data_IF_278459621957
#
_entry.id   IF_278459621957
#
_cell.length_a   1.000
_cell.length_b   1.000
_cell.length_c   1.000
_cell.angle_alpha   90.00
_cell.angle_beta   90.00
_cell.angle_gamma   90.00
#
_symmetry.space_group_name_H-M   'P 1'
#
loop_
_entity.id
_entity.type
_entity.pdbx_description
1 polymer ?
#
# COMPACT_ATOMS: atom_id res chain seq x y z
N UNK A 1 -5.76 7.77 -26.48
CA UNK A 1 -5.10 7.25 -25.12
C UNK A 1 -3.90 7.47 -25.28
N UNK A 2 -3.35 8.47 -25.52
CA UNK A 2 -1.28 8.70 -25.15
C UNK A 2 -0.83 7.41 -24.11
N UNK A 3 0.70 7.33 -24.11
CA UNK A 3 1.26 6.60 -23.13
C UNK A 3 1.21 7.49 -21.74
N UNK A 4 1.13 9.05 -22.51
CA UNK A 4 1.52 9.96 -21.24
C UNK A 4 0.14 9.93 -20.12
N UNK A 5 -0.78 9.71 -20.99
CA UNK A 5 -2.43 10.02 -20.43
C UNK A 5 -2.57 8.35 -19.59
N UNK A 6 -1.89 7.60 -20.33
CA UNK A 6 -2.01 5.97 -18.97
C UNK A 6 -1.19 6.43 -17.95
N UNK A 7 -0.23 6.76 -17.72
CA UNK A 7 0.83 6.54 -16.91
C UNK A 7 -0.03 7.76 -15.66
N UNK A 8 -0.45 9.03 -16.22
CA UNK A 8 -1.06 9.88 -15.36
C UNK A 8 -2.43 9.07 -14.98
N UNK A 9 -2.93 8.37 -15.25
CA UNK A 9 -4.43 7.73 -14.93
C UNK A 9 -3.81 6.46 -14.13
N UNK A 10 -2.96 6.11 -14.15
CA UNK A 10 -2.00 4.61 -13.22
C UNK A 10 -1.75 5.64 -12.01
N UNK A 11 -1.49 7.01 -11.95
CA UNK A 11 -0.73 7.70 -10.87
C UNK A 11 -2.35 7.78 -9.79
N UNK A 12 -2.93 8.27 -10.96
CA UNK A 12 -4.12 8.84 -10.34
C UNK A 12 -4.83 7.57 -9.44
N UNK A 13 -5.04 6.33 -9.80
CA UNK A 13 -5.70 5.14 -9.20
C UNK A 13 -4.73 5.17 -8.37
N UNK A 14 -3.86 4.76 -8.66
CA UNK A 14 -2.65 4.70 -6.89
C UNK A 14 -3.14 5.65 -5.93
N UNK A 15 -3.03 6.91 -6.31
CA UNK A 15 -3.71 8.25 -5.16
C UNK A 15 -4.67 8.05 -4.79
N UNK A 16 -6.27 7.38 -5.48
CA UNK A 16 -7.02 7.04 -5.25
C UNK A 16 -7.74 5.97 -4.10
N UNK A 17 -6.74 5.23 -4.14
CA UNK A 17 -6.70 3.72 -3.39
C UNK A 17 -6.01 4.40 -2.06
N UNK A 18 -4.61 4.84 -2.33
CA UNK A 18 -3.74 5.08 -1.22
C UNK A 18 -4.54 6.20 0.07
N UNK A 19 -5.62 7.04 -0.74
CA UNK A 19 -6.55 8.16 0.01
C UNK A 19 -7.43 6.92 0.62
N UNK A 20 -8.48 6.20 0.14
CA UNK A 20 -9.55 5.40 1.13
C UNK A 20 -8.69 4.45 1.97
N UNK A 21 -7.72 4.13 1.68
CA UNK A 21 -7.07 3.44 3.08
C UNK A 21 -6.72 4.63 4.62
N UNK A 22 -6.30 5.36 3.68
CA UNK A 22 -6.01 6.88 4.73
C UNK A 22 -7.29 6.85 5.52
N UNK A 23 -8.41 7.17 4.83
CA UNK A 23 -9.81 7.74 5.11
C UNK A 23 -10.67 6.35 6.14
N UNK A 24 -10.56 5.39 5.82
CA UNK A 24 -11.24 4.47 6.28
C UNK A 24 -10.04 3.16 6.46
N UNK A 25 -9.28 3.43 7.25
CA UNK A 25 -8.07 1.97 7.39
C UNK A 25 -8.73 0.57 7.87
N UNK A 26 -9.42 1.16 8.95
CA UNK A 26 -10.75 -0.24 9.40
C UNK A 26 -11.45 -1.25 8.40
N UNK A 27 -11.18 -0.71 7.34
CA UNK A 27 -11.71 -1.71 6.14
C UNK A 27 -10.55 -2.56 5.55
N UNK A 28 -9.46 -1.99 5.84
CA UNK A 28 -8.16 -2.10 4.77
C UNK A 28 -6.91 -3.16 5.88
N UNK A 29 -6.68 -2.73 6.72
CA UNK A 29 -5.84 -2.83 8.32
C UNK A 29 -6.47 -3.75 9.14
N UNK A 30 -7.34 -4.40 8.83
CA UNK A 30 -7.70 -5.72 9.79
C UNK A 30 -6.52 -7.10 9.67
N UNK A 31 -5.20 -6.79 10.26
CA UNK A 31 -4.36 -7.57 9.85
C UNK A 31 -4.03 -8.24 11.58
N UNK A 32 -4.17 -9.54 12.13
CA UNK A 32 -3.57 -10.03 12.95
C UNK A 32 -1.69 -10.38 12.77
N UNK A 33 -1.03 -10.78 11.88
CA UNK A 33 -0.30 -11.35 11.51
C UNK A 33 -0.08 -10.94 10.44
N UNK A 34 1.18 -10.44 9.79
CA UNK A 34 1.64 -10.61 8.42
C UNK A 34 1.06 -11.47 7.08
N UNK A 35 0.85 -12.40 7.57
CA UNK A 35 0.15 -13.81 6.91
C UNK A 35 -1.27 -13.47 6.18
N UNK A 36 -1.76 -12.31 7.21
CA UNK A 36 -2.74 -11.92 6.92
C UNK A 36 -3.21 -10.62 5.46
N UNK A 37 -1.92 -10.14 5.44
CA UNK A 37 -1.05 -9.36 4.88
C UNK A 37 -0.94 -9.81 2.94
N UNK A 38 -0.97 -10.94 3.30
CA UNK A 38 -0.65 -11.52 1.99
C UNK A 38 -2.07 -12.27 1.22
N UNK A 39 -2.96 -11.88 2.31
CA UNK A 39 -3.97 -12.28 1.90
C UNK A 39 -5.22 -11.18 1.50
N UNK A 40 -4.53 -10.20 1.86
CA UNK A 40 -5.48 -8.89 1.30
C UNK A 40 -5.64 -8.63 -0.08
N UNK A 41 -6.49 -8.85 -0.66
CA UNK A 41 -7.05 -8.59 -2.27
C UNK A 41 -6.96 -7.48 -2.55
N UNK A 42 -7.19 -6.56 -1.79
CA UNK A 42 -7.02 -4.86 -2.09
C UNK A 42 -5.78 -4.24 -2.38
N UNK A 43 -4.51 -5.41 -2.30
CA UNK A 43 -3.18 -5.28 -2.73
C UNK A 43 -3.35 -5.11 -3.83
N UNK A 44 -3.92 -6.20 -4.90
CA UNK A 44 -4.15 -6.39 -5.89
C UNK A 44 -4.89 -5.14 -7.02
N UNK A 45 -5.37 -4.29 -6.11
CA UNK A 45 -6.63 -3.19 -6.75
C UNK A 45 -5.16 -2.00 -7.25
N UNK A 46 -4.37 -2.27 -6.59
CA UNK A 46 -3.51 -1.32 -6.72
C UNK A 46 -2.57 -0.93 -8.30
N UNK A 47 -2.81 -0.10 -8.99
CA UNK A 47 -2.45 -0.23 -10.53
C UNK A 47 -1.24 -1.17 -11.17
N UNK A 48 -1.38 -1.65 -11.95
CA UNK A 48 -0.09 -2.67 -12.56
C UNK A 48 1.06 -1.77 -12.92
N UNK A 49 1.99 -2.37 -11.99
CA UNK A 49 3.70 -1.79 -11.87
C UNK A 49 3.77 -1.42 -10.35
N UNK A 50 2.81 -1.44 -9.50
CA UNK A 50 3.04 -0.97 -8.35
C UNK A 50 3.08 -2.84 -7.70
N UNK A 51 4.54 -2.51 -6.54
CA UNK A 51 5.37 -3.05 -5.89
C UNK A 51 4.87 -2.98 -4.37
N UNK A 52 4.75 -4.22 -3.29
CA UNK A 52 4.84 -3.77 -1.97
C UNK A 52 5.33 -5.39 -1.60
N UNK A 53 6.01 -4.87 -0.26
CA UNK A 53 6.55 -5.67 0.74
C UNK A 53 6.43 -5.52 2.05
N UNK A 54 6.04 -6.05 2.26
CA UNK A 54 6.05 -6.68 4.09
C UNK A 54 7.27 -6.72 4.77
N UNK A 55 7.87 -6.25 5.93
CA UNK A 55 9.08 -6.36 6.73
C UNK A 55 8.19 -6.50 8.21
N UNK A 56 8.57 -7.40 8.69
CA UNK A 56 8.38 -8.23 10.34
C UNK A 56 9.80 -8.75 10.61
N UNK A 57 10.00 -9.17 11.76
CA UNK A 57 11.04 -9.72 12.31
C UNK A 57 11.31 -11.14 12.39
N UNK A 58 10.03 -11.41 12.05
CA UNK A 58 9.73 -13.07 12.19
C UNK A 58 8.32 -13.03 10.90
N UNK A 59 7.21 -14.22 10.97
CA UNK A 59 6.62 -14.37 9.72
C UNK A 59 5.22 -14.32 10.89
N UNK A 60 5.43 -14.36 12.35
CA UNK A 60 4.18 -14.18 13.55
C UNK A 60 4.48 -12.48 14.39
N UNK A 61 5.65 -11.91 13.48
CA UNK A 61 5.70 -10.71 14.26
C UNK A 61 3.82 -9.73 14.11
N UNK A 62 3.94 -9.49 15.22
CA UNK A 62 2.82 -8.16 15.86
C UNK A 62 3.12 -6.96 15.60
N UNK A 63 4.61 -6.51 15.42
CA UNK A 63 4.59 -5.31 14.84
C UNK A 63 5.69 -5.60 13.43
N UNK A 64 4.83 -5.04 12.21
CA UNK A 64 5.76 -5.16 11.00
C UNK A 64 5.50 -3.99 10.13
N UNK A 65 5.88 -3.64 9.15
CA UNK A 65 5.49 -2.34 8.28
C UNK A 65 4.91 -3.07 6.58
N UNK A 66 4.03 -2.63 6.34
CA UNK A 66 3.72 -3.02 4.83
C UNK A 66 4.11 -1.13 3.80
N UNK A 67 5.00 -1.60 3.18
CA UNK A 67 5.71 -0.97 1.73
C UNK A 67 4.98 -0.88 0.81
N UNK A 68 3.87 -0.10 0.46
CA UNK A 68 3.70 -0.12 -0.99
C UNK A 68 4.46 1.16 -1.86
N UNK A 69 4.57 0.96 -3.30
CA UNK A 69 5.76 1.49 -3.98
C UNK A 69 5.06 1.46 -5.46
N UNK A 70 4.51 2.73 -6.60
CA UNK A 70 4.78 2.90 -7.44
C UNK A 70 5.75 3.71 -8.03
N UNK A 71 6.11 3.25 -9.23
CA UNK A 71 7.18 3.71 -10.29
C UNK A 71 7.09 4.42 -10.94
N UNK A 72 7.40 5.53 -11.68
CA UNK A 72 7.22 5.88 -12.93
C UNK A 72 8.66 6.39 -13.66
N UNK A 73 8.92 6.66 -14.84
CA UNK A 73 9.79 7.29 -14.84
C UNK A 73 10.39 8.09 -14.22
N UNK A 74 9.44 9.59 -13.60
CA UNK A 74 10.03 11.14 -13.39
C UNK A 74 9.40 10.50 -12.18
N UNK A 75 8.57 9.62 -11.42
CA UNK A 75 8.07 9.90 -10.06
C UNK A 75 8.20 8.78 -9.36
N UNK A 76 8.39 9.15 -7.62
CA UNK A 76 8.14 7.54 -6.95
C UNK A 76 7.16 8.15 -5.78
N UNK A 77 5.73 6.85 -6.29
CA UNK A 77 4.97 7.09 -5.28
C UNK A 77 5.21 6.17 -3.98
N UNK A 78 4.54 6.46 -2.30
CA UNK A 78 4.72 5.15 -1.64
C UNK A 78 3.86 5.36 -0.64
N UNK A 79 2.97 4.61 -0.32
CA UNK A 79 2.26 3.86 0.82
C UNK A 79 3.06 3.30 1.97
N UNK A 80 3.10 3.84 3.23
CA UNK A 80 3.89 2.86 4.38
C UNK A 80 2.79 2.96 5.52
N UNK A 81 2.81 1.53 5.74
CA UNK A 81 1.54 1.28 7.00
C UNK A 81 2.20 0.45 7.66
N UNK A 82 2.35 1.16 9.10
CA UNK A 82 3.37 0.63 10.27
C UNK A 82 2.38 0.22 11.22
N UNK A 83 2.73 -1.11 11.26
CA UNK A 83 1.09 -1.88 12.36
C UNK A 83 1.56 -2.45 13.80
N UNK A 84 1.48 -2.19 14.91
CA UNK A 84 1.97 -2.34 15.97
C UNK A 84 0.72 -2.51 17.10
N UNK A 85 0.75 -3.52 17.57
CA UNK A 85 0.13 -3.46 18.82
C UNK A 85 -1.64 -3.28 18.78
N UNK A 86 -1.95 -3.32 18.03
CA UNK A 86 -3.65 -2.45 17.39
C UNK A 86 -3.53 -0.98 17.13
N UNK A 87 -2.61 -0.49 16.83
CA UNK A 87 -2.48 0.66 16.43
C UNK A 87 -1.50 0.55 14.77
N UNK A 88 -2.33 1.77 14.46
CA UNK A 88 -1.38 1.66 13.09
C UNK A 88 -1.07 3.19 12.19
N UNK A 89 0.01 3.43 11.76
CA UNK A 89 0.54 4.82 11.51
C UNK A 89 1.17 4.52 10.06
N UNK A 90 -0.10 5.36 9.51
CA UNK A 90 0.10 5.45 7.85
C UNK A 90 0.74 6.89 7.25
N UNK A 91 1.69 6.30 6.51
CA UNK A 91 2.48 7.90 5.59
C UNK A 91 2.34 7.23 4.32
N UNK A 92 2.18 8.83 3.56
CA UNK A 92 2.23 8.67 2.01
C UNK A 92 2.67 9.63 1.43
N UNK A 93 3.98 9.30 0.61
CA UNK A 93 4.35 10.47 -0.31
C UNK A 93 4.04 9.82 -1.22
N UNK A 94 2.83 10.95 -2.17
CA UNK A 94 2.57 10.94 -3.51
C UNK A 94 2.96 12.11 -4.56
#
# INVERSE_FOLDING_TARGET
MTILDLEQYKQECFDQLATKICQSPEYYLDFDSVSDVYKAKWLDDFPVGTTWAVSGLDDGAEDFCISIQYKTLYKIKRLSIEMKQGHYKIDMNI
#
